data_IF_079412753950
#
_entry.id   IF_079412753950
#
_cell.length_a   1.000
_cell.length_b   1.000
_cell.length_c   1.000
_cell.angle_alpha   90.00
_cell.angle_beta   90.00
_cell.angle_gamma   90.00
#
_symmetry.space_group_name_H-M   'P 1'
#
loop_
_entity.id
_entity.type
_entity.pdbx_description
1 polymer ?
#
# COMPACT_ATOMS: atom_id res chain seq x y z
N UNK A 1 -6.07 23.31 22.66
CA UNK A 1 -5.53 21.81 22.94
C UNK A 1 -7.16 21.18 24.28
N UNK A 2 -7.96 20.56 23.13
CA UNK A 2 -8.79 20.13 24.28
C UNK A 2 -9.03 18.87 24.44
N UNK A 3 -7.83 17.38 24.81
CA UNK A 3 -8.49 16.63 24.78
C UNK A 3 -9.81 16.07 25.21
N UNK A 4 -10.58 15.26 24.18
CA UNK A 4 -11.98 15.00 25.10
C UNK A 4 -11.65 13.35 25.26
N UNK A 5 -11.99 13.03 25.71
CA UNK A 5 -11.77 11.82 26.73
C UNK A 5 -12.34 10.48 25.85
N UNK A 6 -11.70 9.77 25.00
CA UNK A 6 -11.73 8.57 24.03
C UNK A 6 -10.56 7.87 24.58
N UNK A 7 -10.48 7.07 25.44
CA UNK A 7 -9.52 6.23 26.35
C UNK A 7 -9.41 5.02 25.15
N UNK A 8 -8.27 4.79 24.64
CA UNK A 8 -7.80 3.59 24.29
C UNK A 8 -7.84 3.69 22.79
N UNK A 9 -7.55 4.65 21.95
CA UNK A 9 -7.75 4.47 20.47
C UNK A 9 -6.44 6.18 20.37
N UNK A 10 -5.16 5.34 20.42
CA UNK A 10 -4.00 6.25 19.86
C UNK A 10 -3.81 5.96 18.51
N UNK A 11 -4.85 7.35 17.85
CA UNK A 11 -4.57 7.57 16.58
C UNK A 11 -4.54 8.77 16.78
N UNK A 12 -2.85 9.30 17.05
CA UNK A 12 -2.06 10.47 16.35
C UNK A 12 -2.62 11.25 14.80
N UNK A 13 -3.79 11.65 15.15
CA UNK A 13 -4.47 12.37 13.97
C UNK A 13 -3.48 13.73 14.69
N UNK A 14 -2.66 13.97 13.26
CA UNK A 14 -2.07 15.04 13.05
C UNK A 14 -2.91 16.73 13.35
N UNK A 15 -2.42 17.41 13.18
CA UNK A 15 -3.30 18.88 13.53
C UNK A 15 -4.47 18.42 12.31
N UNK A 16 -5.72 18.97 13.71
CA UNK A 16 -6.87 19.44 12.06
C UNK A 16 -6.76 20.17 11.19
N UNK A 17 -6.70 19.90 10.12
CA UNK A 17 -6.44 21.00 8.84
C UNK A 17 -4.88 21.28 8.88
N UNK A 18 -4.47 20.68 7.38
CA UNK A 18 -3.43 20.83 7.27
C UNK A 18 -3.53 22.59 5.54
N UNK A 19 -5.24 22.16 5.50
CA UNK A 19 -5.46 23.20 4.96
C UNK A 19 -5.46 24.75 5.65
N UNK A 20 -4.81 24.67 7.17
CA UNK A 20 -5.08 26.14 7.28
C UNK A 20 -3.87 26.79 6.54
N UNK A 21 -2.69 25.99 5.57
CA UNK A 21 -1.54 26.11 5.58
C UNK A 21 -1.86 27.38 4.14
N UNK A 22 -1.23 28.57 3.50
CA UNK A 22 -1.59 29.13 2.26
C UNK A 22 -1.51 28.35 1.20
N UNK A 23 -1.05 26.85 1.09
CA UNK A 23 -0.97 26.01 0.07
C UNK A 23 -1.93 24.73 0.10
N UNK A 24 -2.66 24.48 -1.27
CA UNK A 24 -3.70 23.77 -1.17
C UNK A 24 -2.30 21.89 -1.29
N UNK A 25 -2.22 21.52 0.13
CA UNK A 25 -1.45 20.62 -0.14
C UNK A 25 -2.48 19.06 -0.28
N UNK A 26 -2.47 17.84 -0.53
CA UNK A 26 -3.33 16.81 -0.68
C UNK A 26 -2.85 15.31 0.32
N UNK A 27 -4.02 15.45 1.60
CA UNK A 27 -3.51 14.57 2.76
C UNK A 27 -3.64 12.92 2.21
N UNK A 28 -3.02 11.89 2.22
CA UNK A 28 -3.12 10.73 1.87
C UNK A 28 -2.73 10.74 3.77
N UNK A 29 -3.95 9.86 4.45
CA UNK A 29 -3.86 8.96 5.66
C UNK A 29 -3.57 7.66 5.52
N UNK A 30 -2.87 7.20 6.55
CA UNK A 30 -2.80 5.67 6.74
C UNK A 30 -1.76 5.02 7.67
N UNK A 31 -1.10 4.08 7.63
CA UNK A 31 -1.54 2.82 7.22
C UNK A 31 -2.57 2.24 7.77
N UNK A 32 -3.94 1.68 7.20
CA UNK A 32 -5.26 1.27 8.16
C UNK A 32 -5.86 0.02 7.19
N UNK A 33 -6.47 -0.95 7.93
CA UNK A 33 -7.26 -2.33 7.54
C UNK A 33 -8.69 -2.16 8.31
N UNK A 34 -9.41 -1.37 8.68
CA UNK A 34 -10.73 -1.16 9.45
C UNK A 34 -11.26 0.24 8.91
N UNK A 35 -12.84 -0.42 8.58
CA UNK A 35 -13.67 0.55 8.13
C UNK A 35 -13.66 1.38 9.39
N UNK A 36 -13.52 1.46 10.62
CA UNK A 36 -13.47 2.46 11.90
C UNK A 36 -12.73 3.12 11.42
N UNK A 37 -11.11 2.83 11.37
CA UNK A 37 -9.76 3.54 10.81
C UNK A 37 -9.93 4.30 10.08
N UNK A 38 -10.91 4.04 8.58
CA UNK A 38 -11.24 4.82 7.55
C UNK A 38 -12.25 6.30 8.25
N UNK A 39 -12.99 5.70 8.56
CA UNK A 39 -14.23 7.08 9.04
C UNK A 39 -13.41 8.04 9.76
N UNK A 40 -12.49 7.48 10.98
CA UNK A 40 -11.93 8.50 11.80
C UNK A 40 -11.35 9.33 10.31
N UNK A 41 -10.07 8.50 9.20
CA UNK A 41 -9.27 9.22 8.97
C UNK A 41 -10.27 10.64 7.56
N UNK A 42 -11.22 9.67 7.31
CA UNK A 42 -12.04 10.06 6.40
C UNK A 42 -12.73 11.81 7.10
N UNK A 43 -12.97 11.62 8.42
CA UNK A 43 -14.13 12.84 8.95
C UNK A 43 -12.37 13.58 9.88
N UNK A 44 -11.32 13.47 9.73
CA UNK A 44 -10.52 14.32 9.83
C UNK A 44 -10.05 14.82 9.08
N UNK A 45 -10.34 14.64 7.51
CA UNK A 45 -10.03 15.44 6.44
C UNK A 45 -9.24 14.89 5.60
N UNK A 46 -8.67 13.27 5.61
CA UNK A 46 -8.01 13.26 4.38
C UNK A 46 -8.34 12.69 2.84
N UNK A 47 -7.61 13.36 2.03
CA UNK A 47 -7.77 13.59 0.64
C UNK A 47 -7.70 12.32 -0.01
N UNK A 48 -7.40 11.22 0.61
CA UNK A 48 -6.98 9.99 0.36
C UNK A 48 -6.32 8.96 1.32
N UNK A 49 -6.69 7.51 1.30
CA UNK A 49 -6.50 6.56 1.84
C UNK A 49 -5.51 5.55 1.37
N UNK A 50 -5.01 5.57 2.47
CA UNK A 50 -3.75 4.18 2.34
C UNK A 50 -3.85 2.82 2.92
N UNK A 51 -4.76 1.84 2.54
CA UNK A 51 -4.77 0.56 3.07
C UNK A 51 -4.05 -0.51 3.08
N UNK A 52 -3.39 -0.94 3.69
CA UNK A 52 -2.39 -2.28 4.19
C UNK A 52 -1.66 -2.72 5.64
N UNK A 53 -2.00 -3.32 5.86
CA UNK A 53 -0.90 -3.47 7.47
C UNK A 53 -0.33 -5.06 6.97
N UNK A 54 0.61 -5.62 7.17
CA UNK A 54 1.03 -6.60 7.35
C UNK A 54 1.70 -7.57 5.80
N UNK A 55 0.72 -6.66 5.11
CA UNK A 55 0.36 -7.16 3.69
C UNK A 55 2.17 -7.52 2.61
N UNK A 56 3.03 -6.85 3.28
CA UNK A 56 4.77 -6.20 2.55
C UNK A 56 5.44 -7.18 2.56
N UNK A 57 5.97 -7.85 1.91
CA UNK A 57 6.66 -8.78 1.07
C UNK A 57 7.86 -9.29 2.34
N UNK A 58 8.16 -8.03 3.16
CA UNK A 58 9.24 -7.86 4.28
C UNK A 58 8.69 -7.84 5.36
N UNK A 59 7.10 -7.99 5.89
CA UNK A 59 6.81 -7.57 6.83
C UNK A 59 6.30 -7.96 7.91
N UNK A 60 6.74 -8.58 8.99
CA UNK A 60 6.91 -9.90 9.53
C UNK A 60 5.73 -9.50 10.75
N UNK A 61 4.39 -8.18 10.58
CA UNK A 61 3.70 -7.95 11.50
C UNK A 61 2.52 -8.84 12.09
N UNK A 62 2.49 -9.85 10.66
CA UNK A 62 0.96 -10.77 10.84
C UNK A 62 1.65 -11.66 12.13
N UNK A 63 3.07 -11.92 11.81
CA UNK A 63 3.84 -12.57 12.75
C UNK A 63 3.82 -12.61 14.55
N UNK A 64 4.51 -11.29 14.24
CA UNK A 64 4.56 -10.69 15.81
C UNK A 64 3.73 -10.22 16.73
N UNK A 65 2.59 -9.76 15.84
CA UNK A 65 1.79 -8.64 16.37
C UNK A 65 0.35 -9.25 16.09
N UNK A 66 0.16 -10.65 15.47
CA UNK A 66 -1.21 -11.56 15.34
C UNK A 66 -2.16 -10.34 14.78
N UNK A 67 -1.84 -9.72 14.19
CA UNK A 67 -2.67 -8.76 13.32
C UNK A 67 -2.82 -8.99 12.42
N UNK A 68 -3.73 -10.03 11.40
CA UNK A 68 -3.88 -10.54 10.03
C UNK A 68 -5.18 -9.85 9.67
N UNK A 69 -4.76 -9.32 8.13
CA UNK A 69 -6.13 -8.73 7.19
C UNK A 69 -5.44 -9.57 6.31
N UNK A 70 -6.22 -9.86 5.37
CA UNK A 70 -6.16 -10.68 3.88
C UNK A 70 -6.47 -8.89 2.90
N UNK A 71 -5.06 -8.82 2.33
CA UNK A 71 -4.91 -7.33 1.37
C UNK A 71 -6.19 -7.19 0.45
N UNK A 72 -6.66 -7.92 -0.48
CA UNK A 72 -7.92 -8.30 -0.89
C UNK A 72 -9.35 -7.76 -0.32
N UNK A 73 -9.82 -8.84 0.56
CA UNK A 73 -10.55 -8.62 1.34
C UNK A 73 -10.67 -7.33 2.12
N UNK A 74 -9.67 -6.34 2.62
CA UNK A 74 -9.64 -5.10 3.24
C UNK A 74 -9.67 -4.29 2.51
N UNK A 75 -8.64 -4.28 1.49
CA UNK A 75 -9.12 -3.29 -0.01
C UNK A 75 -11.01 -3.12 -0.36
N UNK A 76 -11.02 -4.37 -0.61
CA UNK A 76 -12.90 -4.26 -0.53
C UNK A 76 -13.48 -3.79 0.11
N UNK A 77 -13.69 -4.14 1.54
CA UNK A 77 -14.47 -3.28 2.60
C UNK A 77 -14.27 -1.97 2.67
N UNK A 78 -13.12 -1.47 2.84
CA UNK A 78 -12.57 -0.33 2.86
C UNK A 78 -12.77 0.38 1.41
N UNK A 79 -12.92 -0.09 0.28
CA UNK A 79 -13.77 0.91 -0.60
C UNK A 79 -15.26 0.92 -0.80
N UNK A 80 -16.17 0.09 -0.32
CA UNK A 80 -17.43 0.17 -0.05
C UNK A 80 -17.56 1.47 0.99
N UNK A 81 -16.54 1.18 2.01
CA UNK A 81 -16.63 2.80 2.89
C UNK A 81 -16.44 3.69 1.76
N UNK A 82 -15.35 3.74 1.57
CA UNK A 82 -14.64 5.24 0.97
C UNK A 82 -15.41 5.87 -0.12
N UNK A 83 -15.83 4.80 -1.26
CA UNK A 83 -16.90 5.53 -2.28
C UNK A 83 -17.79 5.59 -1.92
N UNK A 84 -18.44 6.10 -0.63
CA UNK A 84 -19.78 6.87 -0.54
C UNK A 84 -19.36 8.21 -0.05
N UNK A 85 -18.09 8.54 0.02
CA UNK A 85 -17.43 9.93 1.10
C UNK A 85 -16.64 10.04 -0.28
N UNK A 86 -16.32 9.84 -1.71
CA UNK A 86 -16.00 10.24 -2.52
C UNK A 86 -14.57 9.89 -2.43
N UNK A 87 -13.64 9.46 -1.66
CA UNK A 87 -12.43 9.62 -1.08
C UNK A 87 -11.68 8.04 -1.74
N UNK A 88 -10.70 8.32 -2.69
CA UNK A 88 -9.77 7.16 -3.12
C UNK A 88 -8.85 6.61 -2.37
N UNK A 89 -8.81 5.34 -2.69
CA UNK A 89 -7.79 4.53 -1.63
C UNK A 89 -6.66 3.67 -2.06
N UNK A 90 -5.24 3.94 -1.85
CA UNK A 90 -4.53 3.18 -2.21
C UNK A 90 -4.60 1.97 -1.56
N UNK A 91 -4.00 1.11 -2.69
CA UNK A 91 -3.52 -0.84 -2.23
C UNK A 91 -2.07 -0.28 -1.46
N UNK A 92 -1.89 -0.69 -0.54
CA UNK A 92 -0.59 -0.52 0.04
C UNK A 92 0.05 -1.95 0.51
N UNK A 93 0.85 -2.61 -0.37
CA UNK A 93 1.32 -4.18 0.33
C UNK A 93 1.03 -5.19 -0.75
N UNK A 94 1.30 -6.35 -0.13
CA UNK A 94 1.12 -7.27 -1.22
C UNK A 94 1.04 -7.66 -2.76
N UNK A 95 1.67 -6.64 -3.49
CA UNK A 95 1.88 -6.38 -4.84
C UNK A 95 2.90 -7.17 -5.34
N UNK A 96 3.20 -8.11 -5.92
CA UNK A 96 4.46 -8.20 -6.37
C UNK A 96 4.35 -9.11 -7.77
N UNK A 97 3.28 -8.74 -8.41
CA UNK A 97 3.34 -9.11 -9.92
C UNK A 97 2.00 -8.26 -10.58
N UNK A 98 2.04 -8.01 -11.91
CA UNK A 98 0.73 -7.77 -12.75
C UNK A 98 -0.74 -8.30 -12.32
N UNK A 99 -0.65 -9.42 -11.78
CA UNK A 99 -2.13 -9.76 -12.07
C UNK A 99 -2.77 -9.59 -10.02
N UNK A 100 -1.87 -9.25 -8.95
CA UNK A 100 -1.81 -8.50 -8.43
C UNK A 100 -1.95 -6.89 -8.46
N UNK A 101 -1.96 -6.38 -8.76
CA UNK A 101 -2.23 -4.90 -9.55
C UNK A 101 -3.61 -4.97 -10.07
N UNK A 102 -3.93 -5.83 -10.71
CA UNK A 102 -5.40 -5.85 -11.42
C UNK A 102 -6.19 -6.09 -10.27
N UNK A 103 -5.94 -7.20 -9.71
CA UNK A 103 -7.00 -8.13 -8.52
C UNK A 103 -7.10 -7.04 -7.56
N UNK A 104 -6.29 -5.81 -7.32
CA UNK A 104 -6.03 -4.62 -5.99
C UNK A 104 -6.83 -3.53 -6.67
N UNK A 105 -6.80 -3.55 -8.50
CA UNK A 105 -7.58 -2.23 -8.59
C UNK A 105 -9.03 -2.46 -8.88
N UNK A 106 -9.80 -4.24 -9.12
CA UNK A 106 -11.05 -4.55 -9.31
C UNK A 106 -11.78 -3.95 -8.06
N UNK A 107 -11.64 -3.79 -6.83
CA UNK A 107 -12.61 -3.47 -5.99
C UNK A 107 -12.48 -1.81 -6.00
N UNK A 108 -12.22 -1.39 -6.89
CA UNK A 108 -11.86 0.37 -7.10
C UNK A 108 -11.03 0.81 -6.46
N UNK A 109 -9.78 0.00 -6.24
CA UNK A 109 -8.76 1.18 -5.71
C UNK A 109 -8.40 1.97 -6.43
N UNK A 110 -8.00 3.28 -6.53
CA UNK A 110 -7.83 4.41 -7.28
C UNK A 110 -6.17 4.20 -8.06
N UNK A 111 -5.34 3.26 -7.25
CA UNK A 111 -4.06 3.14 -7.15
C UNK A 111 -3.11 1.76 -6.23
N UNK A 112 -1.94 1.63 -6.95
CA UNK A 112 -1.01 0.44 -6.06
C UNK A 112 0.12 0.92 -5.66
N UNK A 113 0.26 1.23 -4.35
CA UNK A 113 1.51 0.97 -3.88
C UNK A 113 2.55 -0.07 -3.74
N UNK A 114 3.76 0.27 -4.36
CA UNK A 114 4.78 -1.02 -4.83
C UNK A 114 6.17 -0.79 -4.23
N UNK A 115 6.66 -1.40 -2.96
CA UNK A 115 7.95 -1.25 -2.82
C UNK A 115 8.59 -2.34 -2.99
N UNK A 116 8.46 -3.42 -2.79
CA UNK A 116 9.43 -4.92 -3.06
C UNK A 116 9.09 -4.92 -4.60
N UNK A 117 8.24 -4.90 -5.49
CA UNK A 117 8.33 -4.57 -6.82
C UNK A 117 9.25 -3.64 -7.29
N UNK A 118 9.48 -3.16 -6.68
CA UNK A 118 10.62 -1.89 -7.68
C UNK A 118 11.75 -1.43 -6.52
N UNK A 119 11.82 -2.37 -5.44
CA UNK A 119 12.86 -2.11 -4.70
C UNK A 119 14.70 -2.98 -5.19
N UNK A 120 14.34 -3.40 -6.72
CA UNK A 120 15.58 -4.04 -7.05
C UNK A 120 16.07 -3.29 -8.51
N UNK A 121 15.49 -2.09 -8.48
CA UNK A 121 15.61 -1.46 -9.47
C UNK A 121 16.63 -0.73 -9.63
N UNK A 122 17.48 -0.23 -10.92
CA UNK A 122 18.35 0.76 -11.14
C UNK A 122 18.59 2.55 -9.84
N UNK A 123 16.80 2.89 -9.71
CA UNK A 123 16.73 3.74 -9.41
C UNK A 123 16.52 3.94 -8.00
N UNK A 124 16.32 2.72 -7.65
CA UNK A 124 15.81 2.40 -6.36
C UNK A 124 17.08 2.41 -4.93
N UNK A 125 16.93 2.92 -4.00
CA UNK A 125 18.28 3.35 -3.24
C UNK A 125 19.20 2.49 -2.59
N UNK A 126 20.27 2.51 -2.63
CA UNK A 126 21.28 1.56 -2.22
C UNK A 126 22.14 0.53 -3.04
N UNK A 127 23.32 0.31 -3.41
CA UNK A 127 24.11 -0.37 -4.13
C UNK A 127 23.63 -1.51 -4.38
N UNK A 128 24.22 -2.28 -5.59
CA UNK A 128 23.85 -3.38 -5.52
C UNK A 128 25.18 -4.52 -5.36
N UNK A 129 25.24 -5.15 -4.91
CA UNK A 129 26.27 -6.33 -4.66
C UNK A 129 25.69 -7.69 -4.77
N UNK A 130 27.05 -8.68 -5.04
CA UNK A 130 26.61 -9.82 -5.67
C UNK A 130 26.47 -10.81 -4.15
N UNK A 131 25.52 -11.34 -4.10
CA UNK A 131 24.96 -12.33 -3.23
C UNK A 131 24.84 -14.12 -3.95
N UNK A 132 25.43 -14.91 -3.77
CA UNK A 132 24.95 -15.98 -4.12
C UNK A 132 25.59 -16.36 -5.71
N UNK A 133 26.50 -15.29 -6.16
CA UNK A 133 26.22 -15.19 -7.68
C UNK A 133 25.01 -14.38 -8.06
N UNK A 134 24.18 -13.72 -7.53
CA UNK A 134 22.90 -13.15 -8.21
C UNK A 134 23.38 -12.03 -7.89
N UNK A 135 22.98 -10.36 -8.80
CA UNK A 135 22.90 -9.33 -8.54
C UNK A 135 22.22 -8.78 -8.00
N UNK A 136 22.54 -7.81 -6.43
CA UNK A 136 20.87 -7.73 -5.74
C UNK A 136 20.98 -6.37 -5.06
N UNK A 137 20.05 -5.85 -4.54
CA UNK A 137 19.88 -4.91 -3.56
C UNK A 137 19.75 -5.26 -2.23
N UNK A 138 19.70 -4.52 -0.83
CA UNK A 138 18.92 -4.73 0.09
C UNK A 138 17.70 -4.15 0.14
N UNK A 139 17.04 -4.73 0.59
CA UNK A 139 15.46 -4.57 0.90
C UNK A 139 15.18 -4.46 1.62
N UNK A 140 15.28 -3.44 2.78
CA UNK A 140 14.61 -3.12 3.93
C UNK A 140 13.28 -2.83 4.31
N UNK A 141 12.63 -3.15 5.21
CA UNK A 141 11.01 -2.11 5.74
C UNK A 141 11.50 -1.08 6.92
N UNK A 142 10.50 0.15 6.38
CA UNK A 142 11.09 1.11 7.54
C UNK A 142 10.94 0.34 9.38
N UNK A 143 10.48 -0.27 9.46
CA UNK A 143 10.30 -0.89 11.28
C UNK A 143 11.20 -1.92 11.43
N UNK A 144 12.58 -1.99 10.42
CA UNK A 144 13.41 -2.92 10.27
C UNK A 144 14.93 -2.98 11.26
N UNK A 145 15.68 -3.75 11.75
CA UNK A 145 16.50 -3.08 12.90
C UNK A 145 17.49 -2.23 11.99
N UNK A 146 17.94 -2.48 11.28
CA UNK A 146 18.87 -1.82 10.01
C UNK A 146 18.19 -0.55 9.88
N UNK A 147 16.82 -0.50 9.35
CA UNK A 147 15.85 0.95 9.12
C UNK A 147 16.31 1.71 10.76
N UNK A 148 15.69 1.08 11.82
CA UNK A 148 16.34 1.90 12.87
C UNK A 148 17.53 2.22 13.10
N UNK A 149 18.49 1.29 13.40
CA UNK A 149 19.59 2.21 13.40
C UNK A 149 20.26 3.04 12.15
N UNK A 150 19.29 3.80 11.53
CA UNK A 150 19.96 4.36 10.07
C UNK A 150 18.91 5.40 10.00
N UNK A 151 18.36 5.80 11.55
CA UNK A 151 17.52 7.03 11.91
C UNK A 151 16.04 7.00 11.52
N UNK A 152 15.61 6.23 10.56
CA UNK A 152 14.65 6.57 9.45
C UNK A 152 12.99 5.90 10.23
N UNK A 153 13.10 5.61 11.62
CA UNK A 153 11.89 5.85 12.37
C UNK A 153 12.40 6.19 13.48
N UNK A 154 11.14 7.01 14.67
CA UNK A 154 11.82 7.62 15.76
C UNK A 154 11.80 6.03 16.50
N UNK A 155 12.74 6.29 17.83
CA UNK A 155 12.72 4.83 18.79
C UNK A 155 11.12 4.75 19.75
N UNK A 156 10.77 4.02 18.78
CA UNK A 156 9.46 3.45 19.58
C UNK A 156 9.46 2.10 19.97
N UNK A 157 10.05 1.90 20.92
CA UNK A 157 9.63 0.13 21.69
C UNK A 157 10.40 -1.25 21.12
N UNK A 158 11.27 -1.82 21.82
CA UNK A 158 11.97 -2.97 21.64
C UNK A 158 11.16 -4.16 20.75
N UNK A 159 11.12 -3.95 19.60
CA UNK A 159 10.69 -5.22 18.58
C UNK A 159 10.78 -4.91 17.44
N UNK A 160 11.70 -5.49 16.48
CA UNK A 160 11.41 -5.08 15.12
C UNK A 160 10.36 -6.07 14.61
N UNK A 161 9.38 -5.26 13.62
CA UNK A 161 8.17 -5.35 12.74
C UNK A 161 8.61 -5.77 11.20
N UNK A 162 9.62 -6.16 11.23
CA UNK A 162 10.48 -6.24 10.13
C UNK A 162 11.65 -7.16 9.82
N UNK A 163 11.77 -7.68 8.52
CA UNK A 163 13.18 -8.55 8.46
C UNK A 163 14.17 -7.49 7.25
N UNK A 164 14.87 -7.46 6.99
CA UNK A 164 15.97 -7.28 5.90
C UNK A 164 16.03 -8.44 5.02
N UNK A 165 16.11 -8.22 3.83
CA UNK A 165 16.49 -9.10 2.74
C UNK A 165 17.28 -8.84 0.89
N UNK A 166 17.61 -9.47 0.95
CA UNK A 166 18.38 -9.05 -0.63
C UNK A 166 16.91 -9.74 -1.82
N UNK A 167 16.90 -8.58 -2.53
CA UNK A 167 16.03 -8.20 -4.08
C UNK A 167 16.81 -8.71 -4.93
N UNK A 168 16.50 -9.40 -5.99
CA UNK A 168 17.54 -9.40 -7.20
C UNK A 168 17.49 -8.07 -7.94
N UNK A 169 18.30 -7.97 -8.75
CA UNK A 169 18.30 -6.69 -9.90
C UNK A 169 16.89 -7.13 -11.04
N UNK A 170 16.30 -5.84 -11.10
CA UNK A 170 15.08 -5.84 -11.96
C UNK A 170 15.31 -4.56 -12.98
N UNK A 171 16.92 -4.06 -13.03
CA UNK A 171 17.19 -3.64 -14.01
C UNK A 171 16.74 -2.01 -14.32
N UNK A 172 16.97 -0.76 -14.58
CA UNK A 172 15.65 0.02 -14.62
C UNK A 172 14.24 0.14 -15.15
N UNK A 173 14.18 1.03 -13.88
CA UNK A 173 12.06 1.54 -13.82
C UNK A 173 11.57 1.69 -15.38
N UNK A 174 12.80 2.16 -15.98
CA UNK A 174 12.53 2.67 -17.60
C UNK A 174 11.72 1.53 -18.31
N UNK A 175 12.19 0.47 -17.86
CA UNK A 175 12.24 -0.76 -18.94
C UNK A 175 10.93 -1.11 -18.41
N UNK A 176 11.14 -1.57 -16.84
CA UNK A 176 9.89 -2.10 -16.17
C UNK A 176 8.51 -1.47 -16.06
N UNK A 177 8.74 -0.82 -15.93
CA UNK A 177 7.32 0.21 -15.79
C UNK A 177 6.24 -0.04 -17.62
N UNK A 178 7.10 0.10 -18.44
CA UNK A 178 6.59 -0.21 -19.62
C UNK A 178 5.74 -1.66 -19.81
N UNK A 179 6.69 -2.76 -19.13
CA UNK A 179 6.64 -4.20 -18.71
C UNK A 179 5.23 -4.24 -18.42
N UNK A 180 4.98 -3.48 -17.15
CA UNK A 180 3.99 -3.68 -15.91
C UNK A 180 2.74 -3.14 -16.67
N UNK A 181 2.91 -1.80 -17.43
CA UNK A 181 1.52 -1.67 -17.93
C UNK A 181 1.14 -2.44 -18.83
N UNK A 182 2.43 -2.77 -19.97
CA UNK A 182 1.47 -3.84 -21.07
C UNK A 182 0.71 -5.10 -20.38
N UNK A 183 1.35 -5.22 -19.25
CA UNK A 183 0.71 -7.21 -18.87
C UNK A 183 -0.38 -6.08 -17.95
N UNK A 184 -0.60 -5.44 -17.85
CA UNK A 184 -1.79 -4.81 -16.97
C UNK A 184 -3.32 -4.44 -18.04
N UNK A 185 -2.58 -3.85 -19.67
CA UNK A 185 -3.16 -3.87 -20.52
C UNK A 185 -4.10 -5.15 -20.94
N UNK A 186 -2.98 -6.41 -21.53
CA UNK A 186 -3.27 -7.57 -21.90
C UNK A 186 -4.25 -8.28 -20.69
N UNK A 187 -3.81 -8.31 -19.03
CA UNK A 187 -4.80 -8.48 -18.14
C UNK A 187 -6.54 -7.89 -18.63
N UNK A 188 -6.43 -6.38 -18.83
CA UNK A 188 -7.83 -6.12 -19.17
C UNK A 188 -8.26 -6.47 -20.86
N UNK A 189 -7.62 -6.82 -21.22
CA UNK A 189 -8.15 -7.69 -22.21
C UNK A 189 -8.65 -8.91 -22.19
N UNK A 190 -7.72 -10.31 -21.41
CA UNK A 190 -8.41 -10.96 -21.01
C UNK A 190 -9.87 -10.94 -20.47
N UNK A 191 -9.99 -9.79 -19.51
CA UNK A 191 -10.99 -9.91 -18.98
C UNK A 191 -12.02 -9.64 -19.66
N UNK A 192 -11.92 -8.67 -20.93
CA UNK A 192 -12.96 -8.62 -21.75
C UNK A 192 -13.60 -6.53 -21.71
N UNK A 193 -12.38 -5.91 -20.64
CA UNK A 193 -12.61 -4.73 -20.35
C UNK A 193 -12.01 -3.78 -20.56
N UNK A 194 -11.74 -2.62 -21.53
CA UNK A 194 -10.74 -1.85 -21.96
C UNK A 194 -10.22 -0.74 -21.65
N UNK A 195 -10.69 -0.39 -20.03
CA UNK A 195 -9.82 0.23 -19.13
C UNK A 195 -10.76 -0.19 -17.66
N UNK A 196 -9.88 0.69 -16.88
CA UNK A 196 -9.87 0.15 -15.03
C UNK A 196 -11.06 0.74 -15.03
N UNK A 197 -11.98 1.69 -15.41
CA UNK A 197 -13.04 2.54 -14.81
C UNK A 197 -13.98 1.62 -15.59
N UNK A 198 -13.82 0.80 -16.30
CA UNK A 198 -14.91 -0.40 -17.08
C UNK A 198 -14.94 -1.82 -16.28
N UNK A 199 -13.29 -2.35 -15.84
CA UNK A 199 -13.22 -3.49 -14.74
C UNK A 199 -13.92 -3.34 -13.68
N UNK A 200 -13.97 -1.85 -12.80
CA UNK A 200 -14.87 -1.46 -11.67
C UNK A 200 -15.90 -1.16 -11.87
N UNK A 201 -16.49 -0.94 -12.77
CA UNK A 201 -18.31 -0.88 -13.10
C UNK A 201 -18.45 -2.16 -13.22
N UNK A 202 -17.82 -3.09 -13.96
CA UNK A 202 -18.37 -4.42 -14.24
C UNK A 202 -17.89 -5.29 -13.12
N UNK A 203 -17.00 -5.32 -11.86
CA UNK A 203 -17.21 -5.95 -11.02
C UNK A 203 -18.52 -5.65 -10.08
N UNK A 204 -18.55 -3.77 -9.95
CA UNK A 204 -19.60 -3.57 -9.02
C UNK A 204 -21.32 -4.35 -9.47
N UNK A 205 -21.24 -4.15 -10.84
CA UNK A 205 -22.68 -4.64 -11.92
C UNK A 205 -22.80 -6.46 -11.56
N UNK A 206 -21.77 -7.09 -11.26
CA UNK A 206 -21.41 -8.64 -10.97
C UNK A 206 -21.01 -9.29 -12.41
N UNK A 207 -20.84 -8.27 -13.38
CA UNK A 207 -20.59 -9.19 -15.08
C UNK A 207 -19.40 -9.57 -14.91
N UNK A 208 -17.97 -8.85 -13.90
CA UNK A 208 -16.73 -9.73 -14.19
C UNK A 208 -17.33 -10.72 -13.07
N UNK A 209 -16.85 -11.69 -13.06
CA UNK A 209 -16.76 -12.73 -11.96
C UNK A 209 -15.43 -13.14 -11.09
N UNK A 210 -15.08 -13.48 -10.24
CA UNK A 210 -14.07 -13.96 -9.42
C UNK A 210 -14.48 -15.33 -9.31
N UNK A 211 -13.41 -16.41 -9.43
CA UNK A 211 -13.24 -18.05 -9.00
C UNK A 211 -12.52 -18.43 -7.97
N UNK A 212 -13.15 -18.81 -7.06
CA UNK A 212 -12.96 -19.51 -5.35
C UNK A 212 -11.23 -20.54 -6.29
#
# INVERSE_FOLDING_TARGET
MRASNLSNHFVLVGPPRVHDCSLMLIFIAGNMVMCEQATVLTAAGADGLCVGMGSGSICITQEVMAVRHIQATTIYAIMEFASKFGVPVIADGGIGNVGHIIKALAPRAGVVMMGGLLAGTEEAPGEYFYHKGKHVKIYCSMGSLKAMEQGMMAESGKGSRSISGDIQDKGSVKQFLPYLYIGAQHSLQDIGVRCVAELQKGVMEGKVRFAS
#
